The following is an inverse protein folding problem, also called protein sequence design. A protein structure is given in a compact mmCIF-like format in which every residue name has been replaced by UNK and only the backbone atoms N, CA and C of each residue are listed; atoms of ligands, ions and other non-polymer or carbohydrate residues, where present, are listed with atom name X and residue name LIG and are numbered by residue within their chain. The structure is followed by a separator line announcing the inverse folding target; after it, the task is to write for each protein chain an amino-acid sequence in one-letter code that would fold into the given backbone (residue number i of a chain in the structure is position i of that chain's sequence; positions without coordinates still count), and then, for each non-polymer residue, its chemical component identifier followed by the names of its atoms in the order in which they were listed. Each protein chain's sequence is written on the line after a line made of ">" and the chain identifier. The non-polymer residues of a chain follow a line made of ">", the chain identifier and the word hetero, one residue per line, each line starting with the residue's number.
data_IF_889831978086
#
_entry.id   IF_889831978086
#
_cell.length_a   1.000
_cell.length_b   1.000
_cell.length_c   1.000
_cell.angle_alpha   90.00
_cell.angle_beta   90.00
_cell.angle_gamma   90.00
#
_symmetry.space_group_name_H-M   'P 1'
#
loop_
_entity.id
_entity.type
_entity.pdbx_description
1 polymer ?
#
# COMPACT_ATOMS: atom_id res chain seq x y z
N UNK A 1 -24.83 7.68 8.31
CA UNK A 1 -23.93 7.28 8.97
C UNK A 1 -22.72 6.39 8.47
N UNK A 2 -22.97 5.77 7.60
CA UNK A 2 -21.89 5.03 6.51
C UNK A 2 -21.13 6.08 5.80
N UNK A 3 -21.30 7.18 5.21
CA UNK A 3 -20.60 8.14 4.90
C UNK A 3 -19.61 8.86 5.97
N UNK A 4 -20.05 9.05 6.93
CA UNK A 4 -19.26 9.28 8.20
C UNK A 4 -18.22 8.04 8.41
N UNK A 5 -18.16 6.95 8.51
CA UNK A 5 -17.11 5.46 8.87
C UNK A 5 -16.62 6.00 7.42
N UNK A 6 -16.88 5.87 6.13
CA UNK A 6 -16.07 6.19 5.27
C UNK A 6 -15.14 6.96 4.98
N UNK A 7 -15.51 8.44 5.19
CA UNK A 7 -14.61 9.76 5.66
C UNK A 7 -13.84 9.07 6.68
N UNK A 8 -13.97 8.34 7.87
CA UNK A 8 -13.08 8.72 8.89
C UNK A 8 -12.21 7.65 8.89
N UNK A 9 -12.73 6.29 7.83
CA UNK A 9 -11.64 5.31 7.87
C UNK A 9 -10.52 6.29 6.97
N UNK A 10 -11.27 6.58 5.27
CA UNK A 10 -10.06 7.68 4.57
C UNK A 10 -9.29 8.08 5.04
N UNK A 11 -9.88 9.62 6.40
CA UNK A 11 -8.59 10.04 6.71
C UNK A 11 -8.18 9.33 7.33
N UNK A 12 -7.72 8.34 8.32
CA UNK A 12 -6.87 7.56 8.94
C UNK A 12 -5.82 7.18 8.04
N UNK A 13 -6.15 7.00 6.94
CA UNK A 13 -4.91 6.15 5.93
C UNK A 13 -4.46 7.09 4.90
N UNK A 14 -5.24 8.46 4.39
CA UNK A 14 -4.93 8.88 3.21
C UNK A 14 -3.81 9.59 3.49
N UNK A 15 -2.78 9.54 4.42
CA UNK A 15 -1.65 9.90 4.43
C UNK A 15 -0.60 9.13 3.25
N UNK A 16 -0.83 8.21 3.33
CA UNK A 16 0.16 7.20 2.03
C UNK A 16 -0.57 6.86 0.85
N UNK A 17 0.67 6.89 -0.08
CA UNK A 17 0.31 7.24 -1.51
C UNK A 17 -0.31 5.75 -2.14
N UNK A 18 0.13 4.64 -1.49
CA UNK A 18 -0.32 3.21 -1.85
C UNK A 18 -1.47 3.11 -1.41
N UNK A 19 -2.12 3.68 -0.49
CA UNK A 19 -3.71 3.80 -0.60
C UNK A 19 -4.82 4.02 -1.64
N UNK A 20 -5.28 3.11 -2.22
CA UNK A 20 -6.16 3.22 -3.80
C UNK A 20 -7.84 3.66 -3.24
N UNK A 21 -8.32 4.80 -3.40
CA UNK A 21 -10.00 4.32 -3.61
C UNK A 21 -10.13 4.44 -5.37
N UNK A 22 -11.07 3.56 -5.31
CA UNK A 22 -11.60 3.26 -6.80
C UNK A 22 -13.04 2.90 -6.54
N UNK A 23 -13.47 3.64 -7.62
CA UNK A 23 -14.96 3.54 -7.75
C UNK A 23 -15.80 3.10 -8.72
N UNK A 24 -16.18 2.14 -8.93
CA UNK A 24 -16.90 1.55 -10.23
C UNK A 24 -18.45 2.17 -10.08
N UNK A 25 -19.06 2.45 -11.14
CA UNK A 25 -20.40 3.01 -11.32
C UNK A 25 -21.08 2.28 -12.90
N UNK A 26 -22.50 1.78 -12.56
CA UNK A 26 -23.23 1.36 -13.67
C UNK A 26 -24.32 2.94 -13.28
N UNK A 27 -25.03 2.67 -14.69
CA UNK A 27 -26.43 3.40 -14.31
C UNK A 27 -27.34 2.99 -13.20
N UNK A 28 -27.51 2.11 -12.59
CA UNK A 28 -27.87 1.28 -11.63
C UNK A 28 -27.82 1.00 -9.96
N UNK A 29 -26.21 1.03 -10.38
CA UNK A 29 -25.83 1.15 -9.04
C UNK A 29 -23.80 1.83 -8.83
N UNK A 30 -23.46 2.05 -8.04
CA UNK A 30 -22.24 2.26 -7.87
C UNK A 30 -21.51 1.61 -6.29
N UNK A 31 -20.36 1.26 -6.30
CA UNK A 31 -19.49 0.37 -5.15
C UNK A 31 -18.05 1.21 -5.26
N UNK A 32 -17.76 1.57 -4.16
CA UNK A 32 -16.34 2.22 -3.79
C UNK A 32 -15.86 1.18 -2.98
N UNK A 33 -14.15 1.06 -3.36
CA UNK A 33 -13.46 0.27 -3.04
C UNK A 33 -12.28 0.62 -2.24
N UNK A 34 -11.70 0.88 -1.04
CA UNK A 34 -10.66 1.13 -0.25
C UNK A 34 -9.52 0.39 -0.05
N UNK A 35 -8.95 0.44 -0.68
CA UNK A 35 -7.39 -1.00 -0.30
C UNK A 35 -5.69 -0.30 -0.44
N UNK A 36 -4.99 -0.62 0.10
CA UNK A 36 -3.72 -1.11 -0.07
C UNK A 36 -2.17 -1.67 -1.38
N UNK A 37 -2.77 -1.33 -2.05
CA UNK A 37 -2.54 -1.54 -3.69
C UNK A 37 -0.98 -2.77 -3.45
N UNK A 38 -0.27 -2.60 -2.76
CA UNK A 38 1.24 -3.17 -2.41
C UNK A 38 1.24 -4.17 -1.99
N UNK A 39 0.11 -4.74 -1.10
CA UNK A 39 -0.40 -5.64 -0.32
C UNK A 39 -2.21 -6.55 -0.48
N UNK A 40 -2.56 -5.53 -1.70
CA UNK A 40 -3.84 -6.68 -1.79
C UNK A 40 -3.76 -6.83 -3.46
N UNK A 41 -4.04 -7.84 -3.71
CA UNK A 41 -3.87 -8.73 -5.10
C UNK A 41 -4.99 -8.17 -5.80
N UNK A 42 -4.90 -7.67 -7.36
CA UNK A 42 -5.74 -7.25 -7.91
C UNK A 42 -6.67 -7.99 -8.59
N UNK A 43 -6.17 -9.75 -8.70
CA UNK A 43 -6.84 -10.30 -9.03
C UNK A 43 -7.75 -10.87 -8.66
N UNK A 44 -8.08 -10.88 -7.20
CA UNK A 44 -9.11 -11.29 -6.39
C UNK A 44 -10.48 -9.61 -6.54
N UNK A 45 -10.06 -8.75 -6.64
CA UNK A 45 -10.52 -7.54 -6.22
C UNK A 45 -11.00 -7.84 -8.15
N UNK A 46 -10.58 -7.79 -8.95
CA UNK A 46 -11.26 -8.36 -10.27
C UNK A 46 -12.70 -9.40 -10.50
N UNK A 47 -12.12 -10.58 -10.00
CA UNK A 47 -12.89 -11.55 -9.63
C UNK A 47 -13.98 -11.80 -8.83
N UNK A 48 -13.89 -10.69 -7.56
CA UNK A 48 -15.05 -11.17 -6.44
C UNK A 48 -16.18 -9.68 -6.37
N UNK A 49 -15.25 -8.64 -7.25
CA UNK A 49 -15.60 -6.85 -7.30
C UNK A 49 -16.38 -6.87 -9.04
N UNK A 50 -15.36 -6.38 -9.32
CA UNK A 50 -15.30 -5.99 -10.57
C UNK A 50 -16.38 -7.07 -11.91
N UNK A 51 -15.93 -8.12 -12.25
CA UNK A 51 -16.53 -8.62 -12.78
C UNK A 51 -18.07 -9.07 -12.71
N UNK A 52 -18.24 -9.63 -11.02
CA UNK A 52 -19.93 -9.89 -10.80
C UNK A 52 -20.61 -8.55 -10.69
N UNK A 53 -19.87 -6.80 -10.39
CA UNK A 53 -20.36 -5.89 -10.70
C UNK A 53 -21.11 -5.70 -11.60
N UNK A 54 -20.61 -6.05 -12.89
CA UNK A 54 -20.83 -5.79 -14.26
C UNK A 54 -21.68 -6.57 -15.13
N UNK A 55 -21.65 -7.81 -14.20
CA UNK A 55 -22.46 -8.89 -15.11
C UNK A 55 -24.29 -8.97 -14.07
N UNK A 56 -24.13 -8.56 -13.19
CA UNK A 56 -25.16 -8.80 -12.15
C UNK A 56 -25.62 -7.22 -12.15
N UNK A 57 -26.83 -6.69 -12.72
CA UNK A 57 -27.53 -5.80 -13.45
C UNK A 57 -28.39 -5.23 -12.07
N UNK A 58 -28.85 -6.04 -11.87
CA UNK A 58 -29.79 -5.69 -10.05
C UNK A 58 -29.10 -5.15 -9.01
N UNK A 59 -29.27 -4.03 -8.46
CA UNK A 59 -28.51 -3.72 -6.86
C UNK A 59 -28.57 -4.54 -5.68
N UNK A 60 -30.17 -5.25 -6.21
CA UNK A 60 -30.43 -6.06 -4.71
C UNK A 60 -30.17 -7.45 -5.16
N UNK A 61 -29.24 -7.88 -6.22
CA UNK A 61 -29.14 -9.10 -6.09
C UNK A 61 -27.77 -9.25 -6.38
N UNK A 62 -26.65 -8.20 -6.27
CA UNK A 62 -25.33 -7.86 -5.87
C UNK A 62 -25.19 -7.83 -5.00
N UNK A 63 -25.98 -7.00 -3.81
CA UNK A 63 -25.99 -7.08 -2.47
C UNK A 63 -25.74 -8.74 -1.34
N UNK A 64 -26.78 -9.24 -2.43
CA UNK A 64 -27.06 -10.94 -1.89
C UNK A 64 -26.02 -11.59 -2.27
N UNK A 65 -25.22 -11.13 -4.10
CA UNK A 65 -23.74 -11.59 -3.57
C UNK A 65 -22.99 -11.75 -2.79
N UNK A 66 -22.52 -10.04 -2.80
CA UNK A 66 -21.33 -9.97 -1.70
C UNK A 66 -21.66 -10.37 -0.52
N UNK A 67 -23.08 -10.39 0.14
CA UNK A 67 -23.24 -10.85 1.63
C UNK A 67 -23.43 -12.61 1.57
N UNK A 68 -22.96 -13.70 0.23
CA UNK A 68 -22.92 -14.86 0.35
C UNK A 68 -21.49 -15.50 0.26
N UNK A 69 -20.44 -14.07 -0.47
CA UNK A 69 -19.47 -14.47 -0.60
C UNK A 69 -18.25 -14.81 0.78
N UNK A 70 -17.71 -16.17 0.50
CA UNK A 70 -17.02 -16.76 2.00
C UNK A 70 -15.82 -15.64 2.07
N UNK A 71 -15.47 -15.00 1.12
CA UNK A 71 -14.59 -14.12 1.07
C UNK A 71 -15.04 -12.75 1.81
N UNK A 72 -15.94 -12.22 2.12
CA UNK A 72 -16.61 -11.25 2.17
C UNK A 72 -17.40 -10.97 4.01
N UNK A 73 -16.35 -10.07 4.56
CA UNK A 73 -17.06 -10.31 5.96
C UNK A 73 -17.98 -8.78 6.29
N UNK A 74 -18.69 -9.11 6.44
CA UNK A 74 -19.74 -7.90 7.15
C UNK A 74 -18.84 -7.03 7.85
N UNK A 75 -18.94 -5.65 8.00
CA UNK A 75 -18.40 -4.95 8.52
C UNK A 75 -19.03 -5.17 10.70
N UNK A 76 -17.86 -4.67 11.19
CA UNK A 76 -18.57 -5.10 12.53
C UNK A 76 -17.88 -3.95 13.26
N UNK A 77 -16.80 -3.17 13.13
CA UNK A 77 -16.03 -1.69 13.57
C UNK A 77 -15.24 -1.18 12.81
N UNK A 78 -14.89 0.32 13.32
CA UNK A 78 -13.87 1.05 12.22
C UNK A 78 -12.28 0.31 12.41
N UNK A 79 -12.13 0.17 14.13
CA UNK A 79 -10.89 -0.26 14.54
C UNK A 79 -10.00 -1.66 14.08
N UNK A 80 -11.27 -2.83 14.05
CA UNK A 80 -10.86 -4.01 13.34
C UNK A 80 -10.77 -3.77 11.86
N UNK A 81 -11.89 -2.92 11.36
CA UNK A 81 -11.55 -2.26 9.74
C UNK A 81 -10.13 -2.20 9.28
N UNK A 82 -9.50 -1.23 9.84
CA UNK A 82 -8.49 -0.42 10.09
C UNK A 82 -7.40 -1.47 9.99
N UNK A 83 -7.19 -2.11 11.11
CA UNK A 83 -6.41 -3.51 11.06
C UNK A 83 -6.26 -4.73 10.52
N UNK A 84 -7.78 -4.78 9.77
CA UNK A 84 -7.72 -5.50 8.67
C UNK A 84 -7.37 -5.06 6.59
N UNK A 85 -7.31 -3.80 7.15
CA UNK A 85 -7.26 -2.83 5.92
C UNK A 85 -5.44 -2.74 5.10
N UNK A 86 -4.48 -2.45 7.38
CA UNK A 86 -3.66 -2.70 6.61
C UNK A 86 -2.74 -4.22 7.02
N UNK A 87 -3.38 -5.23 6.47
CA UNK A 87 -3.03 -6.66 6.51
C UNK A 87 -3.44 -7.31 4.81
N UNK A 88 -4.24 -6.13 4.06
CA UNK A 88 -4.26 -6.30 2.68
C UNK A 88 -5.76 -6.69 2.39
N UNK A 89 -6.07 -6.38 3.74
CA UNK A 89 -7.96 -6.73 3.34
C UNK A 89 -8.25 -5.01 2.27
N UNK A 90 -9.30 -5.43 1.31
CA UNK A 90 -10.09 -4.06 0.74
C UNK A 90 -11.35 -4.20 1.75
N UNK A 91 -11.70 -2.71 1.42
CA UNK A 91 -12.84 -2.13 2.00
C UNK A 91 -13.97 -2.23 0.87
N UNK A 92 -15.19 -2.63 0.93
CA UNK A 92 -16.17 -2.05 -0.18
C UNK A 92 -17.31 -1.29 0.61
N UNK A 93 -17.36 -0.56 -0.27
CA UNK A 93 -18.65 0.67 0.47
C UNK A 93 -19.57 0.38 -0.66
N UNK A 94 -20.62 -0.66 -0.68
CA UNK A 94 -21.97 -0.83 -1.04
C UNK A 94 -23.12 0.06 -0.40
N UNK A 95 -24.24 0.66 -1.37
CA UNK A 95 -25.15 1.44 -0.47
C UNK A 95 -25.30 2.08 1.18
N UNK A 96 -26.15 1.20 1.84
CA UNK A 96 -25.81 1.42 2.99
C UNK A 96 -25.14 -0.20 3.95
N UNK A 97 -23.99 -0.66 3.33
CA UNK A 97 -23.28 -1.35 3.42
C UNK A 97 -21.76 -1.29 3.69
N UNK A 98 -21.41 -1.65 4.33
CA UNK A 98 -19.82 -1.90 4.78
C UNK A 98 -19.08 -3.44 4.56
N UNK A 99 -18.01 -3.90 3.87
CA UNK A 99 -17.99 -4.92 3.65
C UNK A 99 -16.73 -5.30 3.53
N UNK A 100 -16.05 -6.05 4.08
CA UNK A 100 -14.83 -6.93 3.66
C UNK A 100 -14.14 -7.54 3.04
N UNK A 101 -13.36 -7.61 1.91
CA UNK A 101 -13.06 -8.68 0.68
C UNK A 101 -11.53 -8.82 1.31
N UNK A 102 -11.03 -10.67 1.56
CA UNK A 102 -9.79 -10.48 1.74
C UNK A 102 -9.16 -10.54 0.64
N UNK A 103 -8.54 -9.80 -0.02
CA UNK A 103 -7.79 -9.36 -1.04
C UNK A 103 -6.23 -9.49 -0.55
N UNK A 104 -5.41 -10.11 0.63
CA UNK A 104 -4.36 -10.83 0.53
C UNK A 104 -3.58 -11.01 -0.12
N UNK A 105 -2.45 -10.11 -0.14
CA UNK A 105 -1.43 -10.86 -1.92
C UNK A 105 -1.09 -12.13 -0.82
N UNK A 106 -1.29 -13.53 -1.10
CA UNK A 106 -0.76 -14.40 -0.88
C UNK A 106 0.46 -14.75 -1.50
N UNK A 107 1.73 -14.31 -0.61
CA UNK A 107 3.29 -14.67 -1.02
C UNK A 107 3.68 -16.20 -1.25
N UNK A 108 3.15 -16.84 -0.79
CA UNK A 108 3.84 -18.52 -0.79
C UNK A 108 3.04 -18.84 -2.41
N UNK A 109 2.06 -18.81 -3.04
CA UNK A 109 1.89 -18.68 -4.02
C UNK A 109 2.56 -18.79 -5.13
N UNK A 110 3.66 -17.28 -5.08
CA UNK A 110 4.38 -16.92 -5.89
C UNK A 110 5.44 -18.27 -5.92
N UNK A 111 5.69 -18.48 -5.00
CA UNK A 111 7.07 -19.75 -5.17
C UNK A 111 6.85 -21.09 -5.90
N UNK A 112 5.55 -21.39 -6.65
CA UNK A 112 5.28 -22.61 -7.03
C UNK A 112 5.74 -23.09 -8.68
N UNK A 113 5.96 -21.73 -9.15
CA UNK A 113 6.35 -22.20 -10.87
C UNK A 113 8.53 -21.66 -11.00
N UNK A 114 8.81 -22.03 -10.03
CA UNK A 114 10.54 -22.06 -10.66
C UNK A 114 11.50 -23.59 -9.91
N UNK A 115 11.72 -24.30 -10.19
CA UNK A 115 12.83 -25.27 -10.30
C UNK A 115 13.04 -25.34 -9.12
N UNK A 116 13.02 -26.22 -8.48
CA UNK A 116 13.54 -26.88 -6.99
C UNK A 116 15.24 -26.98 -7.28
N UNK A 117 15.74 -25.90 -6.79
CA UNK A 117 17.09 -26.21 -6.69
C UNK A 117 17.32 -25.65 -5.22
N UNK A 118 18.69 -25.79 -3.93
CA UNK A 118 19.26 -26.32 -2.84
C UNK A 118 18.80 -25.02 -2.07
N UNK A 119 18.43 -25.42 -1.20
CA UNK A 119 18.41 -25.27 0.35
C UNK A 119 19.32 -24.28 0.96
N UNK A 120 18.88 -23.22 1.30
CA UNK A 120 19.50 -22.04 2.26
C UNK A 120 18.55 -22.12 3.10
N UNK A 121 18.76 -22.01 4.63
CA UNK A 121 18.38 -21.72 5.53
C UNK A 121 18.35 -19.95 6.32
N UNK A 122 17.82 -19.42 5.66
CA UNK A 122 17.84 -17.92 6.00
C UNK A 122 16.24 -17.67 5.21
N UNK A 123 16.07 -16.59 6.18
CA UNK A 123 14.80 -15.80 5.89
C UNK A 123 14.27 -15.83 4.01
N UNK A 124 13.63 -16.82 3.81
CA UNK A 124 13.24 -16.28 2.26
C UNK A 124 13.07 -15.14 1.66
N UNK A 125 12.68 -14.10 2.43
CA UNK A 125 12.41 -12.77 2.12
C UNK A 125 13.09 -11.78 2.19
N UNK A 126 13.90 -11.28 0.65
CA UNK A 126 14.79 -10.33 0.66
C UNK A 126 14.20 -9.00 0.24
N UNK A 127 14.65 -7.79 0.03
CA UNK A 127 14.24 -6.80 -0.93
C UNK A 127 14.57 -7.20 -2.22
N UNK A 128 14.13 -6.97 -3.86
CA UNK A 128 14.33 -6.93 -4.84
C UNK A 128 14.38 -5.68 -5.45
N UNK A 129 14.17 -5.50 -6.75
CA UNK A 129 14.31 -4.19 -7.73
C UNK A 129 12.78 -3.59 -7.59
N UNK A 130 11.94 -4.35 -7.23
CA UNK A 130 10.36 -3.92 -6.73
C UNK A 130 10.46 -3.44 -6.22
N UNK A 131 9.71 -1.81 -6.22
CA UNK A 131 9.21 -1.16 -4.88
C UNK A 131 8.00 -1.59 -4.37
N UNK A 132 7.12 -1.99 -5.24
CA UNK A 132 5.41 -2.44 -4.52
C UNK A 132 6.00 -3.58 -3.84
N UNK A 133 7.09 -4.57 -4.52
CA UNK A 133 7.32 -6.04 -3.80
C UNK A 133 7.79 -5.52 -2.24
N UNK A 134 8.59 -4.60 -2.03
CA UNK A 134 9.56 -4.04 -1.04
C UNK A 134 8.63 -3.65 0.17
N UNK A 135 7.65 -3.06 -0.42
CA UNK A 135 6.22 -2.24 0.29
C UNK A 135 5.86 -3.08 0.67
N UNK A 136 5.54 -4.20 0.41
CA UNK A 136 4.36 -5.36 0.38
C UNK A 136 5.47 -6.30 2.25
N UNK A 137 6.30 -6.45 2.10
CA UNK A 137 7.51 -6.97 2.63
C UNK A 137 7.85 -6.39 3.55
N UNK A 138 7.85 -4.97 4.18
CA UNK A 138 7.76 -3.98 4.87
C UNK A 138 6.42 -3.89 5.85
N UNK A 139 5.37 -4.06 5.22
CA UNK A 139 3.63 -3.94 5.29
C UNK A 139 3.26 -4.79 6.25
N UNK A 140 4.34 -6.37 5.53
CA UNK A 140 3.70 -7.67 6.43
C UNK A 140 4.32 -7.41 7.51
N UNK A 141 5.57 -6.69 8.17
CA UNK A 141 6.20 -6.79 9.06
C UNK A 141 5.75 -5.20 9.97
N UNK A 142 4.90 -4.20 9.34
CA UNK A 142 4.64 -3.50 10.55
C UNK A 142 3.71 -2.87 9.60
N UNK A 143 2.07 -3.54 9.86
CA UNK A 143 0.68 -3.42 9.62
C UNK A 143 0.73 -2.32 10.94
N UNK A 144 0.95 -0.99 10.23
CA UNK A 144 0.29 -0.05 11.14
C UNK A 144 -0.56 0.66 10.16
N UNK A 145 -1.49 2.06 10.68
CA UNK A 145 -2.26 2.78 9.82
C UNK A 145 -1.30 3.96 9.92
N UNK A 146 -0.24 4.59 10.54
CA UNK A 146 0.35 5.53 10.18
C UNK A 146 1.66 5.04 9.85
N UNK A 147 1.79 4.14 9.11
CA UNK A 147 3.04 4.18 8.43
C UNK A 147 2.46 4.38 7.16
N UNK A 148 3.24 5.39 6.39
CA UNK A 148 3.31 6.38 5.05
C UNK A 148 4.15 5.95 4.43
N UNK A 149 3.90 6.31 3.03
CA UNK A 149 4.93 6.28 1.54
C UNK A 149 4.57 6.96 1.32
N UNK A 150 5.69 8.01 0.77
CA UNK A 150 5.86 9.53 -0.02
C UNK A 150 6.70 8.83 -1.19
N UNK A 151 6.53 9.14 -2.81
CA UNK A 151 6.83 8.86 -2.92
C UNK A 151 7.83 10.29 -4.06
N UNK A 152 8.91 10.06 -4.61
CA UNK A 152 9.59 11.38 -5.40
C UNK A 152 10.64 11.01 -5.83
N UNK A 153 10.92 12.17 -6.94
CA UNK A 153 11.51 11.83 -7.85
C UNK A 153 13.08 12.51 -7.92
N UNK A 154 13.99 11.71 -7.88
CA UNK A 154 15.24 12.56 -7.74
C UNK A 154 16.43 12.35 -9.30
N UNK A 155 17.51 13.04 -9.22
CA UNK A 155 18.46 12.65 -10.38
C UNK A 155 17.74 13.28 -12.16
N UNK A 156 19.16 13.82 -12.62
CA UNK A 156 18.69 14.89 -14.21
C UNK A 156 17.77 14.03 -15.14
N UNK A 157 18.74 12.51 -15.75
CA UNK A 157 18.30 11.96 -16.91
C UNK A 157 17.37 10.83 -16.50
N UNK A 158 17.83 10.01 -15.40
CA UNK A 158 17.04 8.57 -15.01
C UNK A 158 15.88 9.44 -14.65
N UNK A 159 15.33 10.19 -14.01
CA UNK A 159 14.80 10.26 -13.36
C UNK A 159 13.93 9.26 -12.34
N UNK A 160 14.94 8.92 -11.22
CA UNK A 160 14.80 7.66 -10.50
C UNK A 160 13.89 8.03 -9.56
N UNK A 161 12.87 7.38 -9.51
CA UNK A 161 11.34 7.10 -8.60
C UNK A 161 11.97 6.58 -7.17
N UNK A 162 12.02 7.13 -6.12
CA UNK A 162 12.17 6.57 -4.48
C UNK A 162 11.23 6.96 -3.60
N UNK A 163 11.33 6.15 -2.67
CA UNK A 163 9.83 6.28 -1.54
C UNK A 163 10.92 6.95 -0.51
N UNK A 164 10.06 7.18 0.32
CA UNK A 164 10.57 7.54 1.78
C UNK A 164 9.66 6.88 2.63
N UNK A 165 9.73 5.86 3.63
CA UNK A 165 8.83 5.47 4.55
C UNK A 165 9.23 6.19 5.78
N UNK A 166 7.91 6.50 6.33
CA UNK A 166 8.13 6.69 7.82
C UNK A 166 6.86 6.55 8.60
N UNK A 167 6.99 6.66 9.86
CA UNK A 167 5.78 6.54 10.62
C UNK A 167 5.34 8.27 11.27
N UNK A 168 3.95 8.37 11.22
CA UNK A 168 3.57 9.67 11.31
C UNK A 168 3.72 9.59 12.97
N UNK A 169 3.68 8.87 13.27
CA UNK A 169 3.28 8.65 14.74
C UNK A 169 4.79 9.42 15.87
N UNK A 170 5.66 8.85 14.89
CA UNK A 170 7.45 8.65 15.63
C UNK A 170 8.58 9.68 14.89
N UNK A 171 7.76 10.17 14.09
CA UNK A 171 9.14 10.33 12.60
C UNK A 171 9.24 12.06 13.55
N UNK A 172 10.43 12.81 13.42
CA UNK A 172 11.06 14.12 13.86
C UNK A 172 10.38 14.95 12.13
N UNK A 173 9.67 15.56 12.36
CA UNK A 173 8.74 16.17 11.05
C UNK A 173 10.30 16.92 10.53
N UNK A 174 10.79 18.12 11.21
CA UNK A 174 11.94 18.67 10.68
C UNK A 174 13.19 17.95 10.25
N UNK A 175 13.46 16.59 10.96
CA UNK A 175 14.38 15.50 10.28
C UNK A 175 13.77 15.08 8.98
N UNK A 176 12.33 14.47 8.88
CA UNK A 176 11.90 14.20 7.44
C UNK A 176 11.99 15.53 6.34
N UNK A 177 11.69 16.71 6.61
CA UNK A 177 11.67 17.64 5.48
C UNK A 177 13.13 17.89 5.27
N UNK A 178 13.99 17.94 6.42
CA UNK A 178 15.52 17.39 5.71
C UNK A 178 15.87 16.11 5.04
N UNK A 179 15.24 15.80 5.31
CA UNK A 179 15.94 14.17 4.43
C UNK A 179 15.15 14.51 2.96
N UNK A 180 13.85 15.07 2.91
CA UNK A 180 12.99 15.28 1.67
C UNK A 180 14.21 16.53 0.91
N UNK A 181 14.07 17.66 1.61
CA UNK A 181 14.84 18.51 0.70
C UNK A 181 16.16 18.51 0.07
N UNK A 182 17.14 17.72 1.12
CA UNK A 182 18.34 16.80 0.58
C UNK A 182 18.02 15.64 -0.88
N UNK A 183 17.11 15.29 -0.76
CA UNK A 183 16.71 14.33 -1.61
C UNK A 183 16.62 14.38 -2.70
N UNK A 184 15.50 15.93 -2.73
CA UNK A 184 15.25 17.00 -4.25
C UNK A 184 16.24 17.60 -4.57
N UNK A 185 17.69 17.81 -4.18
CA UNK A 185 19.05 18.51 -4.76
C UNK A 185 19.68 17.61 -5.35
N UNK A 186 19.71 16.53 -5.02
CA UNK A 186 20.43 15.62 -5.45
C UNK A 186 20.36 15.69 -7.17
N UNK A 187 21.59 15.99 -7.92
CA UNK A 187 21.62 16.33 -9.35
C UNK A 187 22.20 15.43 -9.82
N UNK A 188 22.29 13.95 -9.88
CA UNK A 188 22.97 12.77 -10.18
C UNK A 188 21.83 12.34 -11.64
N UNK A 189 23.16 12.24 -12.93
CA UNK A 189 22.43 11.61 -13.97
C UNK A 189 21.70 10.73 -14.29
N UNK A 190 22.88 9.75 -13.48
CA UNK A 190 21.58 8.08 -13.59
C UNK A 190 22.30 7.68 -12.08
N UNK A 191 21.44 6.81 -11.36
CA UNK A 191 21.90 6.20 -10.16
C UNK A 191 22.44 4.66 -10.67
N UNK A 192 23.18 3.86 -10.34
CA UNK A 192 23.88 2.65 -10.82
C UNK A 192 23.08 1.98 -9.98
N UNK A 193 23.65 2.37 -8.28
CA UNK A 193 22.91 1.45 -8.07
C UNK A 193 22.61 1.72 -6.02
N UNK A 194 21.73 1.57 -5.40
CA UNK A 194 21.26 2.12 -4.00
C UNK A 194 22.42 2.54 -3.05
N UNK A 195 23.77 1.85 -3.51
CA UNK A 195 24.86 2.15 -2.65
C UNK A 195 25.42 3.51 -2.88
N UNK A 196 25.18 4.25 -4.00
CA UNK A 196 25.90 5.32 -4.37
C UNK A 196 24.79 6.46 -3.85
N UNK A 197 23.66 6.10 -3.97
CA UNK A 197 22.66 7.47 -3.02
C UNK A 197 23.38 7.44 -1.76
N UNK A 198 23.15 6.27 -0.69
CA UNK A 198 23.62 6.08 0.52
C UNK A 198 25.02 6.46 0.71
N UNK A 199 26.11 6.60 -0.17
CA UNK A 199 27.18 7.67 -0.50
C UNK A 199 27.13 8.96 -0.36
N UNK A 200 25.92 9.22 -1.03
CA UNK A 200 26.00 10.63 -0.99
C UNK A 200 25.03 11.38 0.23
N UNK A 201 24.47 10.26 0.52
CA UNK A 201 23.56 10.50 1.79
C UNK A 201 24.61 11.19 3.28
N UNK A 202 25.79 9.92 2.99
CA UNK A 202 26.68 9.64 4.43
C UNK A 202 27.27 11.04 4.07
N UNK A 203 27.97 11.24 2.93
CA UNK A 203 28.79 12.72 2.47
C UNK A 203 27.97 13.98 3.35
N UNK A 204 26.85 13.98 3.05
CA UNK A 204 25.98 15.35 4.19
C UNK A 204 25.64 15.15 5.30
N UNK A 205 26.06 13.79 5.86
CA UNK A 205 25.61 13.62 7.35
C UNK A 205 26.82 13.72 8.28
N UNK A 206 27.68 13.27 7.56
CA UNK A 206 29.31 13.21 8.10
C UNK A 206 29.64 14.92 7.83
N UNK A 207 29.29 15.97 7.22
CA UNK A 207 29.61 16.78 6.58
C UNK A 207 28.97 18.06 8.70
N UNK A 208 27.12 17.76 8.53
CA UNK A 208 26.68 17.85 9.42
C UNK A 208 27.54 17.27 10.98
N UNK A 209 28.77 16.81 11.30
CA UNK A 209 28.95 15.98 12.40
C UNK A 209 30.25 16.92 12.86
N UNK A 210 30.40 17.85 12.42
CA UNK A 210 31.40 18.97 12.47
C UNK A 210 31.18 20.44 12.80
N UNK A 211 29.74 20.63 12.45
CA UNK A 211 29.09 21.91 13.06
C UNK A 211 28.38 21.98 14.08
N UNK A 212 27.77 20.73 14.81
CA UNK A 212 27.22 20.56 15.70
C UNK A 212 27.88 19.47 17.11
N UNK A 213 28.88 19.85 17.70
CA UNK A 213 29.49 19.34 19.22
C UNK A 213 30.07 20.30 19.52
#
# INVERSE_FOLDING_TARGET
>A
MIQSIQESLKRKVAHSEEVVSKELHTEEKSIEVLYINTISDEKIFQEYVVVPFFEITSPERFLDYLQSQPKIKPFENEQKTLDELVRGVSILFYQDFIFLLDSKIDQNNAVLDTTIETTTQGPQSGFSESLPTNLGLIRQRYPSTTLTVESMTIGTTSQTKVMILHDTQYVDPVVLERIKNFLSSVEVQMFQSGEQLLDIIKKVIGRCSLSCW
#
